data_IF_098299531639
#
_entry.id   IF_098299531639
#
_cell.length_a   1.000
_cell.length_b   1.000
_cell.length_c   1.000
_cell.angle_alpha   90.00
_cell.angle_beta   90.00
_cell.angle_gamma   90.00
#
_symmetry.space_group_name_H-M   'P 1'
#
loop_
_entity.id
_entity.type
_entity.pdbx_description
1 polymer ?
#
# COMPACT_ATOMS: atom_id res chain seq x y z
N UNK A 1 12.80 -22.96 8.72
CA UNK A 1 12.30 -22.85 8.40
C UNK A 1 10.86 -22.54 8.37
N UNK A 2 10.50 -22.19 8.39
CA UNK A 2 9.14 -21.85 8.18
C UNK A 2 8.03 -23.13 7.58
N UNK A 3 7.97 -23.48 7.56
CA UNK A 3 7.56 -24.79 7.01
C UNK A 3 6.25 -23.79 6.44
N UNK A 4 6.49 -24.53 5.84
CA UNK A 4 5.77 -24.09 5.30
C UNK A 4 4.81 -24.77 4.75
N UNK A 5 4.97 -24.62 4.91
CA UNK A 5 4.41 -25.13 4.62
C UNK A 5 3.78 -25.41 3.93
N UNK A 6 3.41 -25.99 4.44
CA UNK A 6 3.21 -26.40 3.15
C UNK A 6 2.29 -26.98 3.06
N UNK A 7 2.66 -27.02 2.82
CA UNK A 7 1.67 -27.58 2.76
C UNK A 7 1.40 -27.61 1.87
N UNK A 8 1.82 -27.98 1.98
CA UNK A 8 1.00 -28.32 1.48
C UNK A 8 0.29 -28.08 0.08
N UNK A 9 0.93 -28.30 0.51
CA UNK A 9 0.56 -28.69 -0.19
C UNK A 9 -0.16 -28.64 -1.14
N UNK A 10 -0.07 -28.61 -1.62
CA UNK A 10 -0.40 -28.64 -1.85
C UNK A 10 -1.05 -27.55 -2.31
N UNK A 11 -1.42 -27.63 -3.25
CA UNK A 11 -2.51 -26.94 -3.33
C UNK A 11 -2.15 -25.80 -3.73
N UNK A 12 -2.04 -25.79 -3.70
CA UNK A 12 -1.89 -24.93 -4.40
C UNK A 12 -2.63 -23.66 -3.59
N UNK A 13 -2.05 -23.17 -2.72
CA UNK A 13 -2.40 -22.20 -2.09
C UNK A 13 -2.91 -20.92 -2.73
N UNK A 14 -3.91 -20.10 -2.43
CA UNK A 14 -4.38 -19.06 -3.41
C UNK A 14 -4.36 -17.89 -2.26
N UNK A 15 -4.23 -18.30 -1.05
CA UNK A 15 -4.41 -16.92 0.40
C UNK A 15 -2.88 -17.04 0.52
N UNK A 16 -2.44 -15.60 1.40
CA UNK A 16 -1.09 -15.66 1.76
C UNK A 16 -1.20 -16.12 3.55
N UNK A 17 -0.27 -16.96 3.77
CA UNK A 17 -0.14 -16.69 4.99
C UNK A 17 0.49 -15.67 5.78
N UNK A 18 0.47 -15.23 7.03
CA UNK A 18 1.28 -14.34 7.67
C UNK A 18 2.60 -14.63 8.07
N UNK A 19 3.43 -15.80 7.48
CA UNK A 19 4.70 -16.02 7.35
C UNK A 19 5.36 -15.56 6.06
N UNK A 20 4.36 -15.03 4.78
CA UNK A 20 5.04 -15.48 3.93
C UNK A 20 5.55 -13.71 3.47
N UNK A 21 6.65 -13.73 2.85
CA UNK A 21 7.23 -12.49 3.02
C UNK A 21 7.27 -11.99 1.02
N UNK A 22 6.80 -11.18 0.68
CA UNK A 22 7.18 -10.49 -0.68
C UNK A 22 8.67 -10.49 -1.15
N UNK A 23 8.83 -10.57 -2.80
CA UNK A 23 9.82 -10.61 -3.24
C UNK A 23 10.21 -9.48 -3.51
N UNK A 24 9.16 -8.16 -3.85
CA UNK A 24 9.67 -6.84 -3.74
C UNK A 24 8.74 -6.29 -3.52
N UNK A 25 9.12 -4.72 -3.35
CA UNK A 25 8.23 -4.01 -3.09
C UNK A 25 7.10 -3.96 -3.78
N UNK A 26 5.87 -3.24 -3.68
CA UNK A 26 4.95 -2.92 -4.67
C UNK A 26 4.09 -1.66 -3.69
N UNK A 27 3.50 -1.20 -4.38
CA UNK A 27 1.82 -0.04 -4.25
C UNK A 27 1.37 -0.49 -5.48
N UNK A 28 -0.49 -0.75 -4.70
CA UNK A 28 -0.95 -1.42 -5.68
C UNK A 28 -2.16 -0.14 -5.90
N UNK A 29 -2.89 -0.09 -7.11
CA UNK A 29 -3.92 0.81 -7.49
C UNK A 29 -4.87 0.58 -6.54
N UNK A 30 -5.34 1.77 -5.63
CA UNK A 30 -6.64 1.99 -4.56
C UNK A 30 -7.85 1.13 -5.46
N UNK A 31 -8.09 0.29 -4.56
CA UNK A 31 -9.38 -0.39 -4.38
C UNK A 31 -10.95 0.16 -3.48
N UNK A 32 -11.81 0.52 -4.31
CA UNK A 32 -12.08 1.12 -5.36
C UNK A 32 -11.55 2.33 -5.74
N UNK A 33 -11.92 2.14 -7.59
CA UNK A 33 -11.36 2.85 -8.02
C UNK A 33 -11.92 3.90 -9.40
N UNK A 34 -12.88 4.54 -9.40
CA UNK A 34 -13.35 5.69 -8.60
C UNK A 34 -13.90 5.52 -7.38
N UNK A 35 -13.96 6.28 -6.01
CA UNK A 35 -13.66 5.62 -4.72
C UNK A 35 -14.82 6.97 -4.12
N UNK A 36 -15.88 6.16 -3.57
CA UNK A 36 -16.79 7.09 -2.90
C UNK A 36 -17.07 6.87 -1.06
N UNK A 37 -16.85 7.29 -0.35
CA UNK A 37 -15.49 8.21 0.15
C UNK A 37 -14.26 7.42 0.59
N UNK A 38 -14.24 6.25 0.65
CA UNK A 38 -13.24 5.71 0.83
C UNK A 38 -13.08 4.76 0.17
N UNK A 39 -11.94 3.93 0.09
CA UNK A 39 -10.83 3.50 -0.64
C UNK A 39 -10.03 2.15 0.44
N UNK A 40 -9.00 1.60 -0.39
CA UNK A 40 -7.97 0.67 0.22
C UNK A 40 -6.76 0.91 -1.18
N UNK A 41 -5.38 0.91 0.07
CA UNK A 41 -4.85 0.68 -1.00
C UNK A 41 -3.67 -0.33 0.03
N UNK A 42 -2.84 -0.96 -1.09
CA UNK A 42 -2.28 -2.17 -0.93
C UNK A 42 -1.09 -1.98 -0.98
N UNK A 43 0.05 -2.81 -0.27
CA UNK A 43 1.40 -2.09 -0.95
C UNK A 43 2.08 -3.98 0.06
N UNK A 44 3.28 -3.67 -0.33
CA UNK A 44 3.84 -5.24 -0.06
C UNK A 44 5.71 -4.46 0.60
N UNK A 45 6.11 -4.74 1.17
CA UNK A 45 6.93 -4.71 2.01
C UNK A 45 8.39 -6.10 1.61
N UNK A 46 9.36 -6.32 1.16
CA UNK A 46 10.25 -7.44 1.36
C UNK A 46 11.20 -7.55 2.15
N UNK A 47 11.90 -5.86 3.09
CA UNK A 47 12.06 -5.74 4.22
C UNK A 47 11.59 -5.38 5.47
N UNK A 48 11.36 -5.11 6.87
CA UNK A 48 11.18 -3.99 7.66
C UNK A 48 11.56 -2.74 6.85
N UNK A 49 10.70 -1.83 6.91
CA UNK A 49 11.04 -0.61 6.36
C UNK A 49 10.39 0.57 7.16
N UNK A 50 10.75 1.53 7.07
CA UNK A 50 10.19 2.92 7.51
C UNK A 50 9.54 3.01 6.02
N UNK A 51 8.12 3.49 6.47
CA UNK A 51 7.17 3.71 5.03
C UNK A 51 7.15 5.34 5.56
N UNK A 52 6.10 6.03 4.15
CA UNK A 52 5.71 7.24 4.22
C UNK A 52 4.73 6.69 2.94
N UNK A 53 3.13 7.06 3.28
CA UNK A 53 2.29 7.09 2.27
C UNK A 53 1.81 8.65 2.06
N UNK A 54 1.81 9.48 1.20
CA UNK A 54 1.78 10.76 1.00
C UNK A 54 0.53 11.02 -0.34
N UNK A 55 -0.84 11.77 0.29
CA UNK A 55 -1.48 12.05 -0.25
C UNK A 55 -0.91 13.94 -1.11
N UNK A 56 -1.68 13.45 -2.61
CA UNK A 56 -1.17 15.23 -3.28
C UNK A 56 -2.55 15.46 -3.63
N UNK A 57 -2.84 16.61 -4.04
CA UNK A 57 -4.02 17.17 -5.00
C UNK A 57 -3.03 17.44 -6.57
N UNK A 58 -4.08 17.93 -7.65
CA UNK A 58 -3.42 17.99 -8.87
C UNK A 58 -2.38 19.18 -9.05
N UNK A 59 -2.13 19.59 -8.06
CA UNK A 59 -1.31 21.09 -7.84
C UNK A 59 -0.03 20.39 -7.54
N UNK A 60 0.13 19.09 -6.73
CA UNK A 60 1.35 18.57 -6.34
C UNK A 60 1.45 19.00 -4.90
N UNK A 61 0.33 19.84 -4.08
CA UNK A 61 0.28 19.68 -2.60
C UNK A 61 -0.45 18.76 -1.84
N UNK A 62 0.51 18.98 -1.12
CA UNK A 62 0.73 17.65 -0.06
C UNK A 62 -0.48 17.87 0.49
N UNK A 63 -1.80 16.91 0.88
CA UNK A 63 -3.25 17.01 1.29
C UNK A 63 -3.37 15.78 2.72
N UNK A 64 -2.78 15.23 2.49
CA UNK A 64 -2.79 14.05 3.68
C UNK A 64 -1.42 13.07 4.03
N UNK A 65 -1.44 12.44 5.24
CA UNK A 65 -0.28 11.49 5.54
C UNK A 65 -1.24 10.06 5.66
N UNK A 66 -1.33 9.14 5.14
CA UNK A 66 -1.85 7.65 4.83
C UNK A 66 -0.88 6.94 5.73
N UNK A 67 0.66 7.06 5.94
CA UNK A 67 1.10 5.87 6.84
C UNK A 67 2.16 7.17 7.16
N UNK A 68 3.20 6.96 7.95
CA UNK A 68 4.37 7.74 8.16
C UNK A 68 4.66 6.72 9.51
N UNK A 69 5.41 5.46 9.44
CA UNK A 69 5.70 4.81 10.76
C UNK A 69 6.92 3.46 10.03
N UNK A 70 7.67 2.63 10.90
CA UNK A 70 8.54 1.74 10.58
C UNK A 70 7.30 0.61 10.66
N UNK A 71 7.65 -0.17 9.82
CA UNK A 71 6.82 -1.77 9.62
C UNK A 71 7.27 -2.81 8.88
N UNK A 72 6.78 -3.96 9.31
CA UNK A 72 7.59 -4.88 8.79
C UNK A 72 7.55 -5.69 8.00
N UNK A 73 8.70 -6.62 7.58
CA UNK A 73 8.39 -7.00 6.30
C UNK A 73 6.47 -8.21 6.05
N UNK A 74 5.93 -7.26 4.47
CA UNK A 74 4.91 -8.23 4.83
C UNK A 74 4.26 -7.64 3.80
N UNK A 75 3.03 -8.50 3.94
CA UNK A 75 1.60 -7.60 3.44
C UNK A 75 0.74 -6.70 4.10
N UNK A 76 0.63 -5.57 3.39
CA UNK A 76 0.13 -4.40 4.31
C UNK A 76 -0.94 -3.55 3.50
N UNK A 77 -2.15 -3.04 4.03
CA UNK A 77 -3.20 -2.36 3.38
C UNK A 77 -3.23 -0.77 4.39
N UNK A 78 -3.86 0.07 3.77
CA UNK A 78 -3.82 1.11 4.61
C UNK A 78 -5.88 1.39 3.36
N UNK A 79 -6.59 1.77 4.96
CA UNK A 79 -8.02 2.46 4.46
C UNK A 79 -7.90 3.86 4.72
N UNK A 80 -8.48 4.45 3.17
CA UNK A 80 -8.61 6.48 3.33
C UNK A 80 -9.98 6.64 3.26
N UNK A 81 -10.35 7.49 3.95
CA UNK A 81 -11.89 7.83 3.72
C UNK A 81 -11.27 9.61 3.56
N UNK A 82 -11.88 9.57 2.10
CA UNK A 82 -11.35 11.10 1.42
C UNK A 82 -13.05 12.22 1.62
N UNK A 83 -13.65 11.80 2.91
CA UNK A 83 -15.08 12.62 3.28
C UNK A 83 -14.56 13.95 3.30
N UNK A 84 -13.48 14.39 3.71
CA UNK A 84 -13.52 15.83 3.69
C UNK A 84 -12.52 16.78 2.65
N UNK A 85 -12.67 15.81 1.93
CA UNK A 85 -11.34 16.22 0.43
C UNK A 85 -13.01 16.50 -0.61
N UNK A 86 -12.51 17.71 -1.58
CA UNK A 86 -13.37 17.65 -3.02
C UNK A 86 -13.13 16.57 -3.67
N UNK A 87 -14.58 16.34 -4.22
CA UNK A 87 -14.43 15.36 -5.95
C UNK A 87 -13.05 15.60 -6.47
N UNK A 88 -12.04 14.84 -7.19
CA UNK A 88 -11.42 15.30 -8.38
C UNK A 88 -10.18 14.14 -7.83
N UNK A 89 -9.17 14.07 -8.47
CA UNK A 89 -8.26 14.01 -9.17
C UNK A 89 -6.95 13.94 -7.99
N UNK A 90 -6.27 13.13 -7.40
CA UNK A 90 -5.67 12.61 -6.69
C UNK A 90 -4.30 11.22 -6.71
N UNK A 91 -3.30 12.17 -5.85
CA UNK A 91 -1.82 11.15 -6.25
C UNK A 91 -1.62 10.76 -5.07
N UNK A 92 -1.22 9.29 -4.94
CA UNK A 92 -0.44 8.85 -3.81
C UNK A 92 0.98 8.27 -3.84
N UNK A 93 1.79 8.58 -3.06
CA UNK A 93 3.03 7.83 -3.13
C UNK A 93 3.39 7.47 -2.06
N UNK A 94 3.96 6.44 -2.23
CA UNK A 94 4.98 5.57 -1.11
C UNK A 94 6.10 6.10 -1.08
N UNK A 95 6.84 5.51 0.17
CA UNK A 95 8.34 5.73 -0.12
C UNK A 95 9.36 4.99 1.18
N UNK A 96 9.55 3.95 1.12
CA UNK A 96 9.84 2.78 1.96
C UNK A 96 11.16 2.58 1.48
N UNK A 97 11.93 2.88 3.33
CA UNK A 97 13.61 2.19 3.32
C UNK A 97 13.75 1.06 4.06
N UNK A 98 14.13 0.07 3.22
CA UNK A 98 14.47 -1.03 3.74
C UNK A 98 15.22 -1.64 3.35
N UNK A 99 16.31 -2.75 3.83
CA UNK A 99 17.03 -3.57 2.99
C UNK A 99 18.19 -2.98 2.60
N UNK A 100 18.18 -1.70 2.86
CA UNK A 100 19.05 -0.84 2.14
C UNK A 100 18.98 -0.53 0.64
N UNK A 101 17.58 -0.05 0.46
CA UNK A 101 16.56 0.13 -0.95
C UNK A 101 15.85 0.85 -0.27
N UNK A 102 15.56 2.05 -1.40
CA UNK A 102 14.49 3.05 -1.24
C UNK A 102 13.39 2.75 -2.49
N UNK A 103 12.38 1.98 -1.72
CA UNK A 103 11.40 2.41 -2.90
C UNK A 103 10.46 3.72 -3.21
N UNK A 104 10.53 3.87 -4.00
CA UNK A 104 9.36 5.03 -4.42
C UNK A 104 8.43 4.77 -5.54
N UNK A 105 7.12 4.80 -5.47
CA UNK A 105 6.04 4.76 -6.42
C UNK A 105 4.66 5.44 -6.09
N UNK A 106 4.12 6.11 -7.28
CA UNK A 106 3.39 7.36 -7.08
C UNK A 106 2.44 6.66 -7.96
N UNK A 107 1.21 6.55 -7.78
CA UNK A 107 -0.47 6.13 -8.20
C UNK A 107 -1.23 7.00 -8.36
N UNK A 108 -2.41 7.57 -9.22
CA UNK A 108 -3.77 8.08 -9.29
C UNK A 108 -4.77 7.62 -8.70
N UNK A 109 -5.76 8.42 -8.09
CA UNK A 109 -6.85 8.02 -7.30
C UNK A 109 -7.97 9.15 -7.98
N UNK A 110 -9.07 8.71 -8.02
CA UNK A 110 -10.02 9.93 -8.51
C UNK A 110 -11.52 9.74 -7.16
N UNK A 111 -11.69 10.64 -6.58
CA UNK A 111 -12.83 10.62 -5.90
C UNK A 111 -14.10 11.41 -6.19
N UNK A 112 -15.00 10.60 -6.08
CA UNK A 112 -16.31 11.07 -6.41
C UNK A 112 -17.34 10.91 -5.24
N UNK A 113 -17.89 11.81 -5.11
CA UNK A 113 -18.29 12.23 -3.88
C UNK A 113 -20.02 12.50 -4.40
#
# INVERSE_FOLDING_TARGET
ARKAKIVRNQQKLKYKSDTEIPNHFSLSQNYPNPFNPSTKIDFELPYDSKVSILLYDISGREVGKLVNEQLTAGYHNVQFNGSNLASGMYFYRISANGGSQNFISTKKMVLIK
#
